data_IF_438541434230
#
_entry.id   IF_438541434230
#
_cell.length_a   1.000
_cell.length_b   1.000
_cell.length_c   1.000
_cell.angle_alpha   90.00
_cell.angle_beta   90.00
_cell.angle_gamma   90.00
#
_symmetry.space_group_name_H-M   'P 1'
#
loop_
_entity.id
_entity.type
_entity.pdbx_description
1 polymer ?
#
# COMPACT_ATOMS: atom_id res chain seq x y z
N UNK A 1 -13.68 -22.13 11.77
CA UNK A 1 -13.76 -20.75 10.45
C UNK A 1 -13.32 -21.49 9.10
N UNK A 2 -14.07 -21.70 8.05
CA UNK A 2 -14.58 -22.56 7.09
C UNK A 2 -13.23 -22.05 6.31
N UNK A 3 -12.32 -22.82 5.39
CA UNK A 3 -11.22 -22.74 4.88
C UNK A 3 -11.56 -21.67 3.51
N UNK A 4 -10.89 -20.82 2.94
CA UNK A 4 -11.10 -19.68 2.07
C UNK A 4 -11.39 -20.92 0.90
N UNK A 5 -12.52 -20.46 -0.09
CA UNK A 5 -12.67 -21.15 -1.45
C UNK A 5 -11.43 -20.42 -2.60
N UNK A 6 -11.09 -21.20 -3.44
CA UNK A 6 -10.14 -20.66 -4.80
C UNK A 6 -10.31 -19.41 -5.12
N UNK A 7 -11.73 -18.84 -5.40
CA UNK A 7 -11.76 -17.38 -5.02
C UNK A 7 -11.17 -16.54 -4.73
N UNK A 8 -11.50 -16.65 -3.60
CA UNK A 8 -10.70 -15.44 -2.48
C UNK A 8 -9.37 -15.39 -2.49
N UNK A 9 -8.66 -16.45 -2.95
CA UNK A 9 -7.34 -16.25 -3.01
C UNK A 9 -6.63 -15.44 -4.14
N UNK A 10 -7.41 -16.02 -5.57
CA UNK A 10 -6.91 -15.38 -6.63
C UNK A 10 -7.47 -13.84 -6.56
N UNK A 11 -8.79 -13.96 -6.28
CA UNK A 11 -8.95 -12.34 -6.04
C UNK A 11 -8.38 -11.76 -5.48
N UNK A 12 -8.08 -11.80 -3.93
CA UNK A 12 -6.85 -11.33 -3.33
C UNK A 12 -5.69 -10.86 -3.89
N UNK A 13 -5.01 -11.81 -4.48
CA UNK A 13 -3.66 -12.08 -5.11
C UNK A 13 -3.57 -11.41 -6.08
N UNK A 14 -4.90 -10.95 -6.53
CA UNK A 14 -4.51 -10.12 -8.12
C UNK A 14 -5.16 -8.44 -7.60
N UNK A 15 -5.85 -7.99 -6.48
CA UNK A 15 -6.04 -7.40 -6.19
C UNK A 15 -4.91 -7.04 -5.02
N UNK A 16 -4.10 -7.76 -4.66
CA UNK A 16 -2.41 -7.85 -4.03
C UNK A 16 -1.45 -6.63 -5.09
N UNK A 17 -1.80 -7.41 -6.28
CA UNK A 17 -0.92 -7.12 -7.66
C UNK A 17 -1.34 -5.81 -8.34
N UNK A 18 -2.68 -5.25 -8.26
CA UNK A 18 -3.48 -4.16 -8.75
C UNK A 18 -3.06 -2.98 -7.93
N UNK A 19 -3.47 -3.08 -6.37
CA UNK A 19 -2.79 -2.58 -5.11
C UNK A 19 -1.79 -1.85 -5.48
N UNK A 20 0.02 -2.80 -5.32
CA UNK A 20 1.10 -2.48 -6.03
C UNK A 20 1.32 -1.43 -7.15
N UNK A 21 0.77 -1.77 -7.95
CA UNK A 21 0.99 -1.00 -9.37
C UNK A 21 0.54 0.22 -9.31
N UNK A 22 -1.29 0.12 -8.48
CA UNK A 22 -1.64 1.79 -8.30
C UNK A 22 -0.90 2.57 -7.21
N UNK A 23 -0.35 2.25 -6.42
CA UNK A 23 0.85 3.06 -5.53
C UNK A 23 1.80 3.36 -6.34
N UNK A 24 2.30 2.32 -7.52
CA UNK A 24 3.61 2.66 -8.43
C UNK A 24 3.11 4.22 -9.21
N UNK A 25 1.79 4.13 -9.81
CA UNK A 25 1.24 4.73 -10.22
C UNK A 25 1.40 6.16 -9.67
N UNK A 26 0.89 6.22 -8.45
CA UNK A 26 0.99 7.09 -7.79
C UNK A 26 2.23 8.12 -7.43
N UNK A 27 3.35 6.84 -7.28
CA UNK A 27 4.75 7.36 -7.09
C UNK A 27 5.43 7.93 -8.11
N UNK A 28 5.05 7.74 -9.05
CA UNK A 28 5.39 8.12 -10.65
C UNK A 28 5.09 9.58 -11.02
N UNK A 29 3.77 9.71 -10.73
CA UNK A 29 2.64 10.90 -11.15
C UNK A 29 3.50 12.14 -10.20
N UNK A 30 3.90 11.51 -8.99
CA UNK A 30 4.39 12.35 -7.42
C UNK A 30 5.67 13.02 -8.17
N UNK A 31 6.66 11.90 -8.41
CA UNK A 31 7.90 12.16 -9.88
C UNK A 31 7.72 13.41 -10.58
N UNK A 32 6.72 13.16 -11.17
CA UNK A 32 6.47 14.17 -12.65
C UNK A 32 5.62 15.71 -12.05
N UNK A 33 5.02 15.26 -11.08
CA UNK A 33 4.82 16.73 -10.20
C UNK A 33 5.32 17.74 -9.68
N UNK A 34 6.53 16.78 -9.21
CA UNK A 34 7.82 17.41 -8.14
C UNK A 34 7.53 17.56 -7.08
N UNK A 35 7.98 17.75 -6.13
CA UNK A 35 8.05 18.20 -4.46
C UNK A 35 7.34 19.41 -4.93
N UNK A 36 6.29 19.49 -3.33
CA UNK A 36 5.59 20.81 -3.18
C UNK A 36 6.44 21.54 -2.70
N UNK A 37 6.13 22.75 -2.89
CA UNK A 37 6.79 23.90 -2.45
C UNK A 37 6.88 23.89 -0.69
N UNK A 38 7.34 24.96 -0.13
CA UNK A 38 7.48 25.23 1.20
C UNK A 38 6.71 26.44 1.41
N UNK A 39 6.26 27.49 0.62
CA UNK A 39 5.83 28.60 0.51
C UNK A 39 4.23 28.31 0.50
N UNK A 40 3.27 29.13 1.21
CA UNK A 40 2.01 28.69 0.98
C UNK A 40 1.62 29.21 -0.36
N UNK A 41 1.74 30.56 -0.96
CA UNK A 41 1.43 30.82 -1.96
C UNK A 41 1.88 30.02 -3.34
N UNK A 42 3.06 29.58 -3.05
CA UNK A 42 4.21 28.66 -4.00
C UNK A 42 3.34 27.56 -4.74
N UNK A 43 2.55 26.93 -2.99
CA UNK A 43 1.60 25.86 -2.92
C UNK A 43 0.44 26.11 -3.88
N UNK A 44 -0.45 26.77 -3.98
CA UNK A 44 -1.13 27.25 -4.64
C UNK A 44 -1.32 27.35 -6.03
N UNK A 45 -0.42 28.23 -6.69
CA UNK A 45 0.78 28.14 -7.88
C UNK A 45 0.59 27.13 -8.60
N UNK A 46 1.65 25.98 -7.47
CA UNK A 46 2.24 24.36 -7.75
C UNK A 46 0.84 23.16 -8.15
N UNK A 47 -0.15 23.45 -7.03
CA UNK A 47 -1.33 23.29 -6.98
C UNK A 47 -2.30 23.30 -8.35
N UNK A 48 -2.72 24.67 -8.53
CA UNK A 48 -3.06 25.08 -10.38
C UNK A 48 -2.13 24.13 -10.96
N UNK A 49 -1.37 24.26 -11.17
CA UNK A 49 -0.22 23.78 -12.64
C UNK A 49 -0.38 22.30 -12.76
N UNK A 50 -0.54 21.71 -11.37
CA UNK A 50 0.02 20.12 -11.64
C UNK A 50 -1.67 19.64 -10.95
N UNK A 51 -2.60 20.34 -11.19
CA UNK A 51 -4.33 19.72 -10.91
C UNK A 51 -4.50 18.40 -11.17
N UNK A 52 -4.13 18.14 -12.60
CA UNK A 52 -4.78 16.68 -13.15
C UNK A 52 -3.42 15.56 -12.32
N UNK A 53 -2.27 15.61 -12.45
CA UNK A 53 -1.60 14.77 -11.79
C UNK A 53 -1.97 14.61 -10.85
N UNK A 54 -2.24 15.70 -9.55
CA UNK A 54 -2.18 15.41 -8.41
C UNK A 54 -3.82 14.89 -8.28
N UNK A 55 -4.70 15.11 -8.95
CA UNK A 55 -6.14 14.46 -9.03
C UNK A 55 -5.95 12.86 -9.15
N UNK A 56 -5.26 12.47 -10.09
CA UNK A 56 -4.70 11.11 -10.62
C UNK A 56 -4.05 10.71 -9.77
N UNK A 57 -3.35 11.21 -8.96
CA UNK A 57 -2.23 9.98 -7.69
C UNK A 57 -3.50 10.24 -6.40
N UNK A 58 -4.28 11.11 -6.70
CA UNK A 58 -5.24 10.93 -5.44
C UNK A 58 -5.84 9.66 -5.65
N UNK A 59 -6.86 9.34 -6.90
CA UNK A 59 -7.50 8.40 -7.71
C UNK A 59 -6.62 7.13 -7.16
N UNK A 60 -5.69 6.64 -8.06
CA UNK A 60 -4.83 5.75 -7.86
C UNK A 60 -4.58 5.00 -6.00
N UNK A 61 -4.26 6.25 -5.78
CA UNK A 61 -4.02 6.45 -3.89
C UNK A 61 -5.43 5.54 -3.33
N UNK A 62 -6.54 6.08 -3.40
CA UNK A 62 -7.84 5.24 -3.48
C UNK A 62 -7.70 4.50 -3.74
N UNK A 63 -7.60 3.72 -4.90
CA UNK A 63 -8.08 2.40 -5.18
C UNK A 63 -7.46 1.48 -4.80
N UNK A 64 -5.54 2.09 -4.41
CA UNK A 64 -4.95 0.63 -3.89
C UNK A 64 -4.89 0.97 -2.53
N UNK A 65 -5.98 1.66 -2.14
CA UNK A 65 -6.43 1.46 -0.28
C UNK A 65 -6.96 0.89 -0.11
N UNK A 66 -8.29 0.87 -1.22
CA UNK A 66 -9.33 0.06 -1.39
C UNK A 66 -9.04 -1.68 -1.49
N UNK A 67 -8.04 -1.51 -2.60
CA UNK A 67 -7.66 -3.17 -3.09
C UNK A 67 -7.14 -3.98 -1.99
N UNK A 68 -6.37 -2.91 -1.38
CA UNK A 68 -6.41 -4.05 0.05
C UNK A 68 -6.68 -5.03 1.07
N UNK A 69 -7.99 -4.00 1.03
CA UNK A 69 -8.91 -5.17 1.89
C UNK A 69 -9.49 -6.45 1.07
N UNK A 70 -9.68 -7.29 0.19
CA UNK A 70 -9.57 -8.79 -0.09
C UNK A 70 -8.20 -9.16 -0.25
N UNK A 71 -7.46 -8.23 -0.42
CA UNK A 71 -5.81 -8.74 -0.62
C UNK A 71 -5.08 -9.03 0.99
N UNK A 72 -5.76 -8.41 2.09
CA UNK A 72 -5.26 -8.52 3.32
C UNK A 72 -6.35 -10.09 3.58
N UNK A 73 -7.25 -9.92 3.54
CA UNK A 73 -8.39 -11.00 3.75
C UNK A 73 -7.57 -12.65 3.43
N UNK A 74 -7.12 -12.20 2.10
CA UNK A 74 -6.72 -13.51 1.54
C UNK A 74 -5.16 -14.15 2.02
N UNK A 75 -4.13 -12.73 2.71
CA UNK A 75 -3.05 -13.21 3.05
C UNK A 75 -3.17 -13.37 4.58
N UNK A 76 -4.02 -12.75 5.22
CA UNK A 76 -4.02 -13.38 6.42
C UNK A 76 -4.59 -15.00 6.73
N UNK A 77 -5.62 -15.91 5.39
CA UNK A 77 -6.14 -16.81 5.38
C UNK A 77 -5.23 -17.75 4.98
N UNK A 78 -3.74 -17.32 3.90
CA UNK A 78 -3.13 -18.11 3.88
C UNK A 78 -1.78 -18.24 4.68
N UNK A 79 -1.63 -17.49 5.60
CA UNK A 79 -0.58 -17.38 6.56
C UNK A 79 -0.92 -17.73 8.05
N UNK A 80 -2.41 -17.64 8.35
CA UNK A 80 -2.74 -18.24 9.47
C UNK A 80 -2.31 -19.61 10.45
N UNK A 81 -2.44 -19.81 9.62
CA UNK A 81 -1.63 -22.00 9.48
C UNK A 81 -0.18 -21.83 10.11
N UNK A 82 0.39 -20.69 9.75
CA UNK A 82 2.40 -20.80 10.16
C UNK A 82 2.02 -20.32 11.54
N UNK A 83 1.28 -18.91 11.62
CA UNK A 83 1.73 -18.28 12.75
C UNK A 83 0.58 -17.06 13.36
N UNK A 84 -0.91 -17.64 14.19
CA UNK A 84 -2.16 -17.23 13.53
C UNK A 84 -1.93 -15.38 14.42
N UNK A 85 -1.05 -15.40 15.43
CA UNK A 85 -0.85 -14.37 16.15
C UNK A 85 -0.35 -13.22 15.15
N UNK A 86 1.23 -13.49 14.82
CA UNK A 86 1.85 -12.57 14.08
C UNK A 86 1.43 -12.61 12.30
N UNK A 87 0.63 -13.43 12.07
CA UNK A 87 -0.48 -13.14 10.81
C UNK A 87 -1.35 -11.67 10.81
N UNK A 88 -2.57 -12.42 11.93
CA UNK A 88 -3.13 -11.46 12.59
C UNK A 88 -2.78 -10.02 12.94
N UNK A 89 -1.50 -9.39 13.91
CA UNK A 89 -1.01 -8.59 13.87
C UNK A 89 -0.75 -8.01 12.94
N UNK A 90 0.03 -8.39 11.70
CA UNK A 90 0.79 -8.01 10.82
C UNK A 90 -0.24 -7.43 9.65
N UNK A 91 -1.83 -8.25 9.27
CA UNK A 91 -2.04 -7.85 8.58
C UNK A 91 -3.36 -7.12 9.20
N UNK A 92 -3.24 -6.91 10.34
CA UNK A 92 -3.80 -5.56 11.44
C UNK A 92 -3.31 -4.72 11.14
N UNK A 93 -2.29 -4.46 11.17
CA UNK A 93 -1.35 -2.94 10.66
C UNK A 93 -1.46 -2.85 9.63
N UNK A 94 -1.34 -3.49 8.77
CA UNK A 94 -1.29 -3.28 6.92
C UNK A 94 -3.34 -3.11 6.64
N UNK A 95 -4.09 -3.16 7.54
CA UNK A 95 -5.53 -3.17 7.52
C UNK A 95 -5.37 -1.85 7.98
N UNK A 96 -4.64 -1.17 9.00
CA UNK A 96 -5.12 0.46 9.99
C UNK A 96 -4.73 1.11 8.14
N UNK A 97 -3.88 0.42 7.23
CA UNK A 97 -3.63 1.71 6.14
C UNK A 97 -4.50 2.51 5.31
N UNK A 98 -5.47 1.01 5.46
CA UNK A 98 -6.52 1.50 4.23
C UNK A 98 -7.46 2.72 4.88
N UNK A 99 -7.85 2.56 5.45
CA UNK A 99 -8.46 3.95 6.20
C UNK A 99 -7.86 5.20 6.74
N UNK A 100 -6.59 5.02 7.16
CA UNK A 100 -5.45 6.66 6.97
C UNK A 100 -5.59 6.57 5.38
N UNK A 101 -5.57 5.73 4.34
CA UNK A 101 -4.98 6.18 3.01
C UNK A 101 -6.36 6.67 3.04
N UNK A 102 -7.68 6.73 3.23
CA UNK A 102 -8.62 6.75 2.87
C UNK A 102 -9.06 8.40 3.05
N UNK A 103 -8.18 8.67 4.39
CA UNK A 103 -8.59 10.22 5.41
C UNK A 103 -7.47 11.04 4.56
N UNK A 104 -6.28 10.50 4.17
CA UNK A 104 -5.16 11.37 2.71
C UNK A 104 -5.95 11.94 2.13
N UNK A 105 -6.62 10.83 1.35
CA UNK A 105 -7.38 10.98 -0.23
C UNK A 105 -8.28 12.36 0.10
N UNK A 106 -8.76 12.39 1.28
CA UNK A 106 -9.92 13.55 1.54
C UNK A 106 -9.14 14.48 1.80
N UNK A 107 -8.12 14.77 2.79
CA UNK A 107 -7.65 15.73 2.95
C UNK A 107 -6.54 16.92 1.23
N UNK A 108 -5.95 15.63 1.09
CA UNK A 108 -5.13 15.55 -0.51
C UNK A 108 -6.06 16.34 -1.38
N UNK A 109 -7.38 15.68 -1.98
CA UNK A 109 -8.03 16.08 -2.34
C UNK A 109 -8.73 17.42 -2.19
N UNK A 110 -8.49 17.75 -1.12
CA UNK A 110 -9.06 19.02 -1.14
C UNK A 110 -8.06 20.28 -1.78
N UNK A 111 -6.71 20.15 -2.36
CA UNK A 111 -6.39 21.07 -3.05
C UNK A 111 -6.64 20.51 -4.52
N UNK A 112 -7.30 19.33 -4.77
CA UNK A 112 -7.61 19.36 -6.11
C UNK A 112 -9.43 19.36 -6.69
N UNK A 113 -10.12 19.07 -5.70
CA UNK A 113 -11.39 18.96 -5.80
C UNK A 113 -11.77 19.97 -5.05
N UNK A 114 -12.77 20.70 -5.96
CA UNK A 114 -13.82 21.55 -5.58
C UNK A 114 -15.01 21.64 -5.36
N UNK A 115 -15.67 20.49 -4.27
CA UNK A 115 -16.67 19.86 -3.46
C UNK A 115 -17.29 20.68 -3.36
N UNK A 116 -18.48 21.17 -3.42
CA UNK A 116 -19.16 22.11 -3.16
C UNK A 116 -19.27 23.52 -3.89
N UNK A 117 -18.07 23.73 -5.18
CA UNK A 117 -17.47 25.07 -5.44
C UNK A 117 -16.50 25.42 -4.35
N UNK A 118 -16.22 24.98 -3.20
CA UNK A 118 -15.23 25.20 -1.77
C UNK A 118 -13.94 24.79 -2.27
N UNK A 119 -12.82 26.10 -2.23
CA UNK A 119 -11.59 25.63 -2.75
C UNK A 119 -10.70 26.47 -1.31
N UNK A 120 -9.71 25.99 -1.64
CA UNK A 120 -8.49 26.34 -0.38
C UNK A 120 -7.82 27.85 -1.39
N UNK A 121 -8.55 28.82 -0.55
CA UNK A 121 -7.54 29.75 -1.46
C UNK A 121 -6.69 30.49 -0.63
N UNK A 122 -6.38 30.48 0.86
CA UNK A 122 -5.41 30.59 1.62
C UNK A 122 -3.87 30.01 1.55
N UNK A 123 -2.64 30.55 1.54
CA UNK A 123 -1.57 30.09 1.95
C UNK A 123 -1.85 29.23 3.20
N UNK A 124 -2.17 29.69 3.99
CA UNK A 124 -1.73 29.04 5.23
C UNK A 124 -2.30 27.40 5.64
N UNK A 125 -3.82 27.32 4.71
CA UNK A 125 -4.55 26.09 4.41
C UNK A 125 -3.78 25.24 3.12
N UNK A 126 -3.36 25.63 2.64
CA UNK A 126 -2.83 25.23 1.52
C UNK A 126 -1.37 24.69 2.21
N UNK A 127 -0.64 25.20 2.54
CA UNK A 127 0.28 24.30 3.94
C UNK A 127 0.05 23.45 4.64
N UNK A 128 -0.81 23.96 5.33
CA UNK A 128 -1.73 22.73 6.50
C UNK A 128 -1.82 21.53 5.72
N UNK A 129 -2.59 21.58 5.10
CA UNK A 129 -3.18 20.40 3.87
C UNK A 129 -1.69 19.54 3.29
N UNK A 130 -0.48 20.26 3.12
CA UNK A 130 -0.03 19.77 2.27
C UNK A 130 0.95 18.75 3.45
N UNK A 131 1.34 19.55 4.64
CA UNK A 131 1.82 19.10 5.58
C UNK A 131 1.61 17.64 6.59
N UNK A 132 -0.26 17.94 6.64
CA UNK A 132 -0.87 16.69 7.29
C UNK A 132 -1.05 15.63 6.15
N UNK A 133 -0.73 15.89 4.61
CA UNK A 133 -1.22 14.45 4.09
C UNK A 133 0.47 13.86 3.51
N UNK A 134 1.82 14.48 3.51
CA UNK A 134 2.97 14.17 3.42
C UNK A 134 3.61 13.53 4.75
N UNK A 135 2.84 14.70 5.80
CA UNK A 135 3.08 13.68 7.42
C UNK A 135 2.48 12.62 7.21
N UNK A 136 1.11 12.41 6.97
CA UNK A 136 0.41 10.52 6.78
C UNK A 136 0.94 9.83 6.25
N UNK A 137 1.34 10.77 5.11
CA UNK A 137 2.23 9.85 4.07
C UNK A 137 3.40 8.87 4.76
N UNK A 138 4.09 9.32 5.11
CA UNK A 138 5.06 8.92 6.45
C UNK A 138 4.80 8.03 7.24
N UNK A 139 3.63 8.47 7.92
CA UNK A 139 3.37 7.36 8.90
C UNK A 139 2.44 5.86 8.52
N UNK A 140 2.12 5.81 6.91
CA UNK A 140 1.92 5.17 6.11
C UNK A 140 3.08 3.98 5.97
N UNK A 141 4.12 4.93 5.33
CA UNK A 141 5.52 3.97 4.76
C UNK A 141 6.09 3.20 5.99
N UNK A 142 5.85 3.82 7.25
CA UNK A 142 6.43 3.68 8.63
C UNK A 142 5.42 1.76 8.95
N UNK A 143 4.21 2.25 8.89
CA UNK A 143 3.16 1.33 9.22
C UNK A 143 3.28 0.37 8.02
N UNK A 144 3.51 0.58 6.86
CA UNK A 144 3.64 -0.82 5.97
C UNK A 144 4.48 -1.23 5.80
N UNK A 145 6.14 -0.88 6.05
CA UNK A 145 6.93 -1.61 6.48
C UNK A 145 7.32 -2.14 8.12
N UNK A 146 6.84 -1.78 8.35
CA UNK A 146 6.76 -2.69 9.81
C UNK A 146 5.39 -3.86 9.35
N UNK A 147 4.80 -3.88 9.09
CA UNK A 147 3.73 -5.18 8.62
C UNK A 147 4.10 -5.77 7.37
N UNK A 148 4.71 -5.51 6.60
CA UNK A 148 5.96 -5.88 5.20
C UNK A 148 6.60 -6.62 5.85
N UNK A 149 7.87 -6.54 7.10
CA UNK A 149 8.79 -6.87 7.61
C UNK A 149 7.94 -8.52 8.46
N UNK A 150 7.29 -8.02 9.45
CA UNK A 150 6.48 -8.88 9.88
C UNK A 150 6.03 -10.52 9.07
N UNK A 151 5.07 -10.05 7.93
CA UNK A 151 4.47 -11.00 6.90
C UNK A 151 5.65 -11.28 6.31
N UNK A 152 6.57 -10.71 6.09
CA UNK A 152 8.13 -11.30 5.61
C UNK A 152 8.87 -12.49 6.12
N UNK A 153 8.83 -12.06 7.69
CA UNK A 153 9.34 -12.71 8.24
C UNK A 153 8.42 -14.60 8.65
N UNK A 154 7.42 -14.31 8.58
CA UNK A 154 6.42 -15.40 8.68
C UNK A 154 6.79 -16.46 7.41
N UNK A 155 6.37 -15.48 6.16
CA UNK A 155 6.78 -16.09 5.14
C UNK A 155 7.74 -17.38 4.78
N UNK A 156 9.11 -16.82 5.40
CA UNK A 156 10.27 -17.82 5.54
C UNK A 156 9.91 -18.75 5.82
N UNK A 157 9.12 -19.29 6.69
CA UNK A 157 8.41 -20.35 6.90
C UNK A 157 7.74 -21.54 6.51
N UNK A 158 6.85 -21.03 5.54
CA UNK A 158 5.88 -21.01 4.56
C UNK A 158 5.74 -21.51 3.20
N UNK A 159 4.72 -21.20 2.25
CA UNK A 159 4.36 -21.33 1.05
C UNK A 159 4.97 -20.45 -0.29
N UNK A 160 5.31 -19.29 0.55
CA UNK A 160 5.96 -18.11 -0.48
C UNK A 160 7.64 -18.01 -0.59
N UNK A 161 8.36 -18.89 -0.24
CA UNK A 161 9.60 -19.30 -0.33
C UNK A 161 10.41 -18.36 -0.37
N UNK A 162 12.04 -18.51 0.01
CA UNK A 162 12.42 -17.43 0.91
C UNK A 162 12.98 -16.51 0.19
N UNK A 163 13.05 -16.51 -1.47
CA UNK A 163 12.99 -15.05 -1.80
C UNK A 163 11.72 -14.16 -1.83
N UNK A 164 10.73 -14.30 -1.90
CA UNK A 164 9.45 -13.35 -1.80
C UNK A 164 10.04 -12.53 -0.33
N UNK A 165 10.51 -13.90 0.89
CA UNK A 165 10.55 -13.09 1.98
C UNK A 165 11.81 -12.20 2.71
N UNK A 166 12.99 -12.68 1.65
CA UNK A 166 14.04 -11.79 1.39
C UNK A 166 13.50 -10.14 0.60
N UNK A 167 12.96 -10.57 -0.30
CA UNK A 167 12.28 -9.13 -1.33
C UNK A 167 11.37 -8.47 -0.18
N UNK A 168 10.69 -8.95 0.76
CA UNK A 168 10.08 -8.20 1.82
C UNK A 168 10.70 -7.86 2.92
N UNK A 169 11.96 -8.33 3.33
CA UNK A 169 12.70 -7.68 4.16
C UNK A 169 13.87 -6.24 3.80
N UNK A 170 14.00 -6.59 2.77
CA UNK A 170 14.71 -5.79 1.61
C UNK A 170 13.46 -4.47 1.99
N UNK A 171 12.37 -5.15 1.56
CA UNK A 171 11.25 -3.91 1.13
C UNK A 171 10.87 -3.16 2.66
N UNK A 172 11.00 -3.71 3.46
CA UNK A 172 10.70 -2.92 4.45
C UNK A 172 12.03 -2.32 4.98
N UNK A 173 13.11 -2.69 4.79
CA UNK A 173 14.19 -1.80 4.91
C UNK A 173 13.83 -0.06 4.10
N UNK A 174 13.40 -0.30 3.01
CA UNK A 174 13.47 0.39 1.96
C UNK A 174 12.11 1.60 1.49
N UNK A 175 10.81 1.31 2.70
CA UNK A 175 9.53 1.63 2.94
C UNK A 175 10.23 2.72 4.27
N UNK A 176 10.94 2.35 5.26
CA UNK A 176 11.67 2.85 6.19
C UNK A 176 12.38 4.58 5.61
N UNK A 177 13.44 4.07 4.94
CA UNK A 177 14.17 5.20 4.29
C UNK A 177 13.28 5.92 3.17
N UNK A 178 12.37 5.26 2.72
CA UNK A 178 11.51 5.69 1.79
C UNK A 178 10.22 6.66 2.30
N UNK A 179 10.19 6.56 3.54
CA UNK A 179 9.25 7.38 4.82
C UNK A 179 10.43 8.74 4.36
N UNK A 180 11.28 9.37 4.28
CA UNK A 180 11.95 9.75 4.14
C UNK A 180 12.21 10.81 2.96
N UNK A 181 11.54 11.14 1.94
CA UNK A 181 11.44 11.42 0.72
C UNK A 181 12.27 13.18 0.56
N UNK A 182 12.26 13.74 1.67
CA UNK A 182 12.87 15.04 1.40
C UNK A 182 14.29 15.01 2.20
N UNK A 183 14.74 13.89 2.41
CA UNK A 183 16.36 13.92 2.62
C UNK A 183 16.91 13.01 1.64
N UNK A 184 16.11 11.60 0.89
CA UNK A 184 16.84 11.24 0.15
C UNK A 184 16.61 11.42 -1.37
N UNK A 185 15.59 12.54 -1.28
CA UNK A 185 15.26 13.26 -2.55
C UNK A 185 13.99 12.00 -3.75
N UNK A 186 13.55 12.70 -4.67
CA UNK A 186 12.39 11.88 -5.58
C UNK A 186 12.77 10.73 -6.07
N UNK A 187 14.03 10.68 -6.73
CA UNK A 187 14.45 9.89 -7.66
C UNK A 187 14.77 7.85 -6.57
N UNK A 188 15.69 8.08 -5.33
CA UNK A 188 15.58 7.18 -4.27
C UNK A 188 14.08 6.87 -3.93
N UNK A 189 13.65 7.53 -3.64
CA UNK A 189 11.93 7.38 -3.05
C UNK A 189 11.11 6.37 -4.25
N UNK A 190 11.26 7.12 -5.07
CA UNK A 190 10.43 6.11 -6.47
C UNK A 190 11.61 4.56 -6.25
N UNK A 191 12.41 4.54 -6.32
CA UNK A 191 12.92 3.00 -6.24
C UNK A 191 12.65 2.32 -5.22
N UNK A 192 12.14 2.94 -3.80
CA UNK A 192 11.36 2.56 -2.69
C UNK A 192 10.11 1.91 -3.20
N UNK A 193 9.89 2.75 -3.59
CA UNK A 193 8.54 2.53 -3.65
C UNK A 193 8.56 1.35 -4.95
N UNK A 194 9.29 0.99 -6.00
CA UNK A 194 9.43 0.46 -7.13
C UNK A 194 9.61 -0.89 -6.53
N UNK A 195 10.32 -1.15 -5.06
CA UNK A 195 10.61 -2.42 -4.64
C UNK A 195 9.73 -3.15 -3.87
N UNK A 196 8.69 -1.63 -3.13
CA UNK A 196 7.21 -1.90 -2.39
C UNK A 196 6.31 -3.16 -3.55
N UNK A 197 6.45 -2.22 -4.71
CA UNK A 197 5.77 -2.76 -5.81
C UNK A 197 5.88 -4.23 -6.23
N UNK A 198 7.06 -4.40 -6.30
CA UNK A 198 7.57 -5.53 -6.46
C UNK A 198 7.45 -6.69 -5.66
N UNK A 199 7.49 -6.76 -4.37
CA UNK A 199 6.97 -7.36 -2.91
C UNK A 199 5.71 -7.57 -3.33
N UNK A 200 4.47 -6.86 -3.61
CA UNK A 200 3.23 -6.71 -3.98
C UNK A 200 2.96 -7.48 -4.81
N UNK A 201 3.51 -7.65 -5.97
CA UNK A 201 3.19 -8.50 -7.05
C UNK A 201 4.27 -9.72 -6.91
N UNK A 202 5.58 -9.82 -5.85
CA UNK A 202 5.62 -11.39 -5.92
C UNK A 202 4.73 -12.09 -4.79
N UNK A 203 3.98 -11.23 -3.91
CA UNK A 203 3.54 -12.12 -3.04
C UNK A 203 2.00 -12.56 -3.62
N UNK A 204 1.12 -11.18 -4.31
CA UNK A 204 0.42 -11.33 -4.98
C UNK A 204 0.24 -12.58 -6.27
N UNK A 205 1.29 -12.47 -6.67
CA UNK A 205 1.48 -13.68 -7.60
C UNK A 205 1.32 -15.22 -7.05
N UNK A 206 1.71 -15.41 -5.93
CA UNK A 206 2.27 -16.82 -4.78
C UNK A 206 0.73 -16.58 -4.94
N UNK A 207 -0.29 -16.03 -4.54
CA UNK A 207 -1.58 -15.99 -3.70
C UNK A 207 -2.64 -16.35 -4.78
N UNK A 208 -2.32 -15.67 -6.09
CA UNK A 208 -2.92 -15.88 -7.35
C UNK A 208 -2.97 -17.16 -7.39
N UNK A 209 -1.84 -18.06 -7.23
CA UNK A 209 -1.28 -19.76 -7.93
C UNK A 209 -1.97 -20.52 -6.59
N UNK A 210 -2.19 -19.96 -5.52
CA UNK A 210 -2.55 -20.95 -4.74
C UNK A 210 -3.68 -22.08 -4.78
N UNK A 211 -3.35 -23.11 -4.31
CA UNK A 211 -5.15 -24.34 -4.95
C UNK A 211 -5.66 -24.13 -3.42
N UNK A 212 -7.06 -24.82 -3.66
CA UNK A 212 -7.72 -25.22 -2.71
C UNK A 212 -7.65 -25.67 -0.98
N UNK A 213 -7.84 -25.07 -0.18
CA UNK A 213 -7.84 -25.51 1.14
C UNK A 213 -8.68 -26.73 1.44
N UNK A 214 -9.97 -27.03 0.21
CA UNK A 214 -10.65 -27.86 0.71
C UNK A 214 -10.10 -29.31 -0.52
N UNK A 215 -8.78 -29.14 -1.37
CA UNK A 215 -8.15 -30.21 -1.86
C UNK A 215 -7.34 -30.49 -0.85
N UNK A 216 -6.51 -30.01 0.05
CA UNK A 216 -5.81 -30.29 1.11
C UNK A 216 -6.38 -31.43 1.87
N UNK A 217 -7.47 -30.98 2.49
CA UNK A 217 -8.65 -31.48 3.08
C UNK A 217 -8.80 -33.08 2.69
N UNK A 218 -9.35 -32.70 1.09
CA UNK A 218 -9.72 -34.36 0.38
C UNK A 218 -7.78 -35.41 0.19
N UNK A 219 -7.23 -34.80 -0.14
CA UNK A 219 -5.89 -35.73 0.31
C UNK A 219 -5.39 -36.12 1.45
N UNK A 220 -5.74 -35.81 3.20
CA UNK A 220 -5.35 -36.20 4.07
C UNK A 220 -6.94 -36.93 5.12
N UNK A 221 -8.02 -37.13 4.11
CA UNK A 221 -8.87 -38.57 4.65
C UNK A 221 -7.95 -39.51 3.81
N UNK A 222 -7.87 -40.69 5.27
CA UNK A 222 -7.32 -42.13 4.95
C UNK A 222 -8.70 -42.38 4.23
N UNK A 223 -8.57 -43.35 3.26
CA UNK A 223 -9.26 -43.92 2.65
C UNK A 223 -9.92 -45.10 3.42
N UNK A 224 -11.17 -45.10 3.92
CA UNK A 224 -11.74 -45.97 4.64
C UNK A 224 -12.18 -47.34 3.72
#
# INVERSE_FOLDING_TARGET
>A
MSCPSKGSYRLGGAALVASGLLFLVRAVLDLIAGPPPSGGAEILAWTASRAPLLAIANEALFFAGMLMVPAIIALYSSLAGTDKRAAGAACGLMAVAAPVIAVLCIIHGRLVYPVYGIRIGTPDMAALVIALFYGGLHAISILLGAATLVLSLIMRRGIYGRWVAVLGIATSVADVVGAYPYIIGPVPALLCQVLFTAWFVAVGSVLYKMPDGAALERTAAPAL
#
